data_IF_931907434469
#
_entry.id   IF_931907434469
#
_cell.length_a   1.000
_cell.length_b   1.000
_cell.length_c   1.000
_cell.angle_alpha   90.00
_cell.angle_beta   90.00
_cell.angle_gamma   90.00
#
_symmetry.space_group_name_H-M   'P 1'
#
loop_
_entity.id
_entity.type
_entity.pdbx_description
1 polymer ?
#
# COMPACT_ATOMS: atom_id res chain seq x y z
N UNK A 1 20.02 8.43 29.42
CA UNK A 1 19.83 9.07 27.77
C UNK A 1 18.51 9.63 27.62
N UNK A 2 18.51 10.69 27.46
CA UNK A 2 17.12 11.60 27.29
C UNK A 2 16.18 10.81 26.26
N UNK A 3 15.11 11.16 26.07
CA UNK A 3 14.04 10.05 25.10
C UNK A 3 14.22 10.88 23.84
N UNK A 4 14.85 12.15 23.53
CA UNK A 4 15.10 12.49 21.95
C UNK A 4 16.35 11.38 21.59
N UNK A 5 17.65 11.23 22.57
CA UNK A 5 18.75 10.78 22.11
C UNK A 5 18.36 8.86 22.03
N UNK A 6 17.06 8.59 22.81
CA UNK A 6 16.94 7.21 22.37
C UNK A 6 16.43 6.88 21.04
N UNK A 7 14.99 8.06 20.46
CA UNK A 7 14.45 8.02 19.57
C UNK A 7 15.78 8.21 18.26
N UNK A 8 16.83 8.86 18.25
CA UNK A 8 17.70 8.98 17.33
C UNK A 8 18.55 7.40 17.13
N UNK A 9 19.00 7.10 18.40
CA UNK A 9 19.52 5.85 18.59
C UNK A 9 18.79 4.75 18.13
N UNK A 10 17.88 4.68 18.26
CA UNK A 10 16.25 3.02 17.44
C UNK A 10 16.43 3.75 16.21
N UNK A 11 16.54 5.34 15.36
CA UNK A 11 16.37 5.48 13.90
C UNK A 11 17.70 4.36 13.17
N UNK A 12 18.91 4.56 13.84
CA UNK A 12 20.20 4.43 13.48
C UNK A 12 20.13 2.70 13.85
N UNK A 13 19.28 2.57 14.98
CA UNK A 13 19.44 0.72 14.62
C UNK A 13 18.86 0.01 13.50
N UNK A 14 17.53 0.86 13.33
CA UNK A 14 16.71 0.34 12.32
C UNK A 14 17.63 0.61 11.14
N UNK A 15 18.20 1.50 10.24
CA UNK A 15 19.04 2.08 9.63
C UNK A 15 19.92 0.63 8.99
N UNK A 16 20.89 0.08 10.53
CA UNK A 16 21.29 -0.95 10.72
C UNK A 16 21.11 -2.06 10.59
N UNK A 17 19.73 -2.52 10.62
CA UNK A 17 18.77 -3.62 10.54
C UNK A 17 18.82 -4.60 12.06
N UNK A 18 19.23 -3.51 13.20
CA UNK A 18 19.29 -4.01 14.57
C UNK A 18 17.70 -3.42 15.17
N UNK A 19 17.06 -4.38 14.49
CA UNK A 19 15.42 -4.04 14.92
C UNK A 19 15.02 -4.32 16.53
N UNK A 20 15.70 -5.47 17.23
CA UNK A 20 15.26 -5.38 18.72
C UNK A 20 15.92 -4.58 19.25
N UNK A 21 17.10 -4.14 19.05
CA UNK A 21 17.55 -2.73 19.64
C UNK A 21 17.26 -1.85 19.63
N UNK A 22 17.15 -1.26 18.28
CA UNK A 22 15.66 -0.43 18.09
C UNK A 22 14.43 -0.23 18.47
N UNK A 23 13.71 -1.29 19.07
CA UNK A 23 12.73 -1.26 19.32
C UNK A 23 12.73 -1.38 21.19
N UNK A 24 13.70 -1.32 21.39
CA UNK A 24 14.48 -1.65 23.20
C UNK A 24 14.19 0.00 23.42
N UNK A 25 14.81 1.01 22.25
CA UNK A 25 15.07 2.39 22.47
C UNK A 25 13.74 3.20 22.13
N UNK A 26 13.05 2.59 21.47
CA UNK A 26 11.55 3.32 21.30
C UNK A 26 10.60 3.12 22.68
N UNK A 27 11.11 1.84 23.03
CA UNK A 27 9.88 0.96 24.58
C UNK A 27 10.38 2.41 25.51
N UNK A 28 11.93 2.46 25.38
CA UNK A 28 12.14 3.60 26.80
C UNK A 28 11.91 4.95 26.42
N UNK A 29 11.52 5.37 25.48
CA UNK A 29 11.08 6.49 25.33
C UNK A 29 9.74 7.34 24.92
N UNK A 30 8.60 5.85 25.05
CA UNK A 30 7.49 5.94 24.83
C UNK A 30 6.67 6.37 25.60
N UNK A 31 6.76 6.74 26.88
CA UNK A 31 6.30 7.52 28.06
C UNK A 31 6.74 8.78 28.21
N UNK A 32 7.65 9.44 27.30
CA UNK A 32 8.18 10.74 27.32
C UNK A 32 6.84 11.80 26.98
N UNK A 33 6.48 12.92 26.98
CA UNK A 33 5.20 13.51 27.18
C UNK A 33 5.66 14.22 25.68
N UNK A 34 6.76 14.59 25.38
CA UNK A 34 6.83 15.41 24.09
C UNK A 34 7.36 14.06 23.13
N UNK A 35 8.01 13.51 23.35
CA UNK A 35 8.30 12.29 22.17
C UNK A 35 7.65 10.78 22.04
N UNK A 36 6.75 10.76 23.24
CA UNK A 36 5.85 9.50 23.63
C UNK A 36 5.18 9.25 21.86
N UNK A 37 4.53 10.03 21.76
CA UNK A 37 3.99 9.99 20.17
C UNK A 37 4.59 9.71 18.96
N UNK A 38 6.23 10.03 19.04
CA UNK A 38 6.77 9.90 18.20
C UNK A 38 7.61 8.35 18.32
N UNK A 39 7.99 7.84 19.07
CA UNK A 39 8.49 7.05 19.71
C UNK A 39 7.67 5.83 19.49
N UNK A 40 6.37 6.22 19.87
CA UNK A 40 5.21 4.84 19.92
C UNK A 40 5.02 4.66 18.35
N UNK A 41 4.75 5.15 17.38
CA UNK A 41 4.52 5.59 16.33
C UNK A 41 5.97 4.25 15.29
N UNK A 42 6.74 5.17 15.44
CA UNK A 42 8.25 4.40 14.85
C UNK A 42 8.83 2.50 15.71
N UNK A 43 7.81 2.63 16.58
CA UNK A 43 7.98 1.22 17.81
C UNK A 43 6.72 0.46 16.81
N UNK A 44 5.41 0.94 16.10
CA UNK A 44 4.68 0.45 15.43
C UNK A 44 5.00 0.08 14.02
N UNK A 45 5.79 0.63 13.25
CA UNK A 45 6.22 0.56 12.48
C UNK A 45 7.61 -0.85 12.07
N UNK A 46 8.36 -0.91 13.53
CA UNK A 46 9.09 -1.45 13.96
C UNK A 46 8.72 -2.77 14.09
N UNK A 47 7.42 -3.27 14.23
CA UNK A 47 7.03 -4.46 14.66
C UNK A 47 6.53 -4.77 13.20
N UNK A 48 6.12 -4.37 12.10
CA UNK A 48 6.09 -4.94 10.92
C UNK A 48 7.56 -4.93 9.70
N UNK A 49 8.46 -4.77 10.32
CA UNK A 49 9.56 -4.93 9.67
C UNK A 49 10.00 -6.24 9.84
N UNK A 50 10.50 -6.66 9.12
CA UNK A 50 11.43 -8.53 8.90
C UNK A 50 12.53 -8.86 9.91
N UNK A 51 11.88 -10.05 10.82
CA UNK A 51 12.45 -10.94 12.15
C UNK A 51 11.50 -9.93 13.11
N UNK A 52 10.13 -9.15 12.90
CA UNK A 52 9.80 -9.14 14.19
C UNK A 52 8.10 -9.14 13.36
N UNK A 53 7.42 -9.03 12.62
CA UNK A 53 6.02 -9.54 12.34
C UNK A 53 5.18 -9.53 13.05
N UNK A 54 4.90 -8.87 13.74
CA UNK A 54 3.50 -8.59 14.77
C UNK A 54 2.76 -7.87 14.49
N UNK A 55 1.44 -7.98 13.63
CA UNK A 55 0.52 -7.12 13.42
C UNK A 55 0.04 -6.28 14.13
N UNK A 56 -0.65 -7.42 15.28
CA UNK A 56 -1.70 -6.96 16.27
C UNK A 56 -0.67 -6.01 17.29
N UNK A 57 0.32 -6.20 18.19
CA UNK A 57 1.00 -5.12 18.38
C UNK A 57 1.58 -3.74 17.67
N UNK A 58 1.85 -3.84 16.53
CA UNK A 58 2.19 -2.95 15.71
C UNK A 58 0.52 -1.86 15.63
N UNK A 59 -0.24 -2.33 15.50
CA UNK A 59 -1.67 -1.77 15.82
C UNK A 59 -1.76 -1.21 17.27
N UNK A 60 -1.79 -1.76 18.42
CA UNK A 60 -1.71 -1.87 19.73
C UNK A 60 -0.90 -0.22 19.96
N UNK A 61 0.41 -0.21 19.17
CA UNK A 61 1.18 0.49 19.34
C UNK A 61 0.53 2.18 18.50
N UNK A 62 0.12 1.90 17.59
CA UNK A 62 -0.60 2.81 16.33
C UNK A 62 -1.65 3.43 16.60
N UNK A 63 -2.45 2.61 17.83
CA UNK A 63 -3.27 3.21 18.56
C UNK A 63 -3.10 4.08 19.60
N UNK A 64 -2.00 3.83 20.25
CA UNK A 64 -1.46 4.15 21.64
C UNK A 64 -0.64 5.81 21.26
N UNK A 65 -0.07 5.64 20.65
CA UNK A 65 0.78 7.01 19.48
C UNK A 65 -0.75 7.62 19.16
N UNK A 66 -1.59 7.06 18.72
CA UNK A 66 -2.34 7.92 17.92
C UNK A 66 -3.51 8.94 18.75
N UNK A 67 -3.64 8.42 20.26
CA UNK A 67 -4.23 8.70 21.75
C UNK A 67 -2.97 9.90 22.10
N UNK A 68 -1.95 9.55 22.30
CA UNK A 68 -0.85 10.63 22.95
C UNK A 68 -0.95 12.13 22.97
N UNK A 69 -1.23 13.02 23.94
CA UNK A 69 -1.11 14.28 24.06
C UNK A 69 -0.49 14.93 22.62
N UNK A 70 0.99 14.71 22.70
CA UNK A 70 1.98 14.91 21.50
C UNK A 70 1.81 14.22 20.16
N UNK A 71 0.51 13.68 20.32
CA UNK A 71 0.21 13.31 18.11
C UNK A 71 0.40 14.52 17.38
N UNK A 72 1.14 14.59 16.74
CA UNK A 72 0.99 15.49 15.53
C UNK A 72 0.37 14.75 14.35
N UNK A 73 -0.05 15.78 13.40
CA UNK A 73 -0.35 14.77 11.75
C UNK A 73 0.85 13.58 11.09
N UNK A 74 2.23 13.99 11.53
CA UNK A 74 3.61 13.55 10.86
C UNK A 74 2.96 11.93 11.60
N UNK A 75 2.64 11.99 13.20
CA UNK A 75 2.80 10.98 13.60
C UNK A 75 1.62 9.75 13.53
N UNK A 76 0.25 10.29 13.01
CA UNK A 76 -0.55 9.92 12.92
C UNK A 76 -1.14 9.42 11.06
N UNK A 77 0.08 9.87 10.16
CA UNK A 77 0.10 9.56 9.03
C UNK A 77 1.22 8.17 8.95
N UNK A 78 1.91 8.08 9.86
CA UNK A 78 3.09 6.96 10.64
C UNK A 78 2.06 5.66 10.38
N UNK A 79 0.99 6.38 11.42
CA UNK A 79 -0.03 5.60 12.73
C UNK A 79 -0.74 4.65 10.91
N UNK A 80 -1.63 6.05 10.68
CA UNK A 80 -2.33 4.97 9.27
C UNK A 80 -2.01 4.12 8.09
N UNK A 81 -0.63 4.26 8.05
CA UNK A 81 0.50 3.66 7.43
C UNK A 81 0.48 2.32 7.59
N UNK A 82 1.43 2.15 8.58
CA UNK A 82 1.33 1.17 9.72
C UNK A 82 0.16 0.10 9.89
N UNK A 83 -0.99 1.19 10.08
CA UNK A 83 -2.50 0.37 10.24
C UNK A 83 -3.36 -0.17 8.73
N UNK A 84 -2.70 0.34 7.41
CA UNK A 84 -3.05 -0.10 6.62
C UNK A 84 -2.31 -1.37 5.98
N UNK A 85 -0.93 -1.62 6.35
CA UNK A 85 -0.11 -2.12 6.37
C UNK A 85 -0.29 -3.42 6.86
N UNK A 86 -0.93 -3.34 8.24
CA UNK A 86 -0.45 -4.41 9.24
C UNK A 86 -2.74 -5.30 8.79
N UNK A 87 -3.14 -4.39 7.75
CA UNK A 87 -4.61 -5.36 7.33
C UNK A 87 -5.84 -4.43 8.12
N UNK A 88 -5.98 -3.70 8.85
CA UNK A 88 -6.75 -2.76 9.32
C UNK A 88 -7.06 -1.33 7.89
N UNK A 89 -8.03 -1.63 7.76
CA UNK A 89 -8.22 -0.11 6.61
C UNK A 89 -8.65 0.54 7.14
N UNK A 90 -10.09 -0.10 7.70
CA UNK A 90 -11.07 1.34 8.67
C UNK A 90 -9.91 1.86 9.65
N UNK A 91 -9.03 1.52 10.54
CA UNK A 91 -7.96 2.39 11.09
C UNK A 91 -7.24 3.12 10.50
N UNK A 92 -6.82 3.06 9.64
CA UNK A 92 -6.25 3.48 8.30
C UNK A 92 -6.71 4.95 7.85
N UNK A 93 -8.06 4.63 7.36
CA UNK A 93 -8.54 5.77 7.21
C UNK A 93 -9.13 6.64 8.31
N UNK A 94 -9.27 6.30 9.16
CA UNK A 94 -9.41 7.38 10.78
C UNK A 94 -8.36 8.15 10.99
N UNK A 95 -7.21 7.63 11.10
CA UNK A 95 -6.02 8.48 11.28
C UNK A 95 -5.37 9.11 10.16
N UNK A 96 -5.35 8.64 8.96
CA UNK A 96 -5.23 9.80 7.29
C UNK A 96 -6.24 11.03 7.75
N UNK A 97 -7.19 10.65 7.93
CA UNK A 97 -8.20 11.48 7.97
C UNK A 97 -8.33 12.58 8.67
N UNK A 98 -7.84 12.37 10.40
CA UNK A 98 -7.27 12.83 11.30
C UNK A 98 -5.76 13.69 11.08
N UNK A 99 -4.79 12.73 10.19
CA UNK A 99 -3.85 13.51 10.00
C UNK A 99 -4.12 14.58 9.33
N UNK A 100 -5.04 14.59 8.54
CA UNK A 100 -5.53 15.50 7.65
C UNK A 100 -4.42 16.06 7.00
N UNK A 101 -4.35 17.53 6.39
CA UNK A 101 -3.10 18.01 5.77
C UNK A 101 -1.72 18.28 6.02
N UNK A 102 -1.55 18.27 7.83
CA UNK A 102 0.10 18.39 8.38
C UNK A 102 0.62 16.88 8.20
N UNK A 103 -0.52 16.09 8.35
CA UNK A 103 0.23 14.52 8.05
C UNK A 103 0.94 14.36 6.69
N UNK A 104 0.84 15.81 5.86
CA UNK A 104 1.53 15.65 4.29
C UNK A 104 0.59 14.50 3.21
N UNK A 105 1.42 14.73 2.16
CA UNK A 105 0.84 14.28 0.42
C UNK A 105 0.22 12.69 0.91
N UNK A 106 1.23 12.01 1.82
CA UNK A 106 0.91 10.23 1.87
C UNK A 106 -0.05 10.03 2.33
N UNK A 107 -1.01 11.31 3.77
CA UNK A 107 -2.16 10.70 3.97
C UNK A 107 -3.71 10.55 2.96
N UNK A 108 -2.97 11.25 2.12
CA UNK A 108 -4.39 11.02 0.58
C UNK A 108 -4.13 10.34 0.11
N UNK A 109 -2.66 9.89 -0.15
CA UNK A 109 -2.85 8.36 -1.11
C UNK A 109 -3.02 7.04 0.17
N UNK A 110 -2.96 7.06 1.73
CA UNK A 110 -3.12 5.79 2.43
C UNK A 110 -4.29 6.00 2.82
N UNK A 111 -5.38 7.27 2.76
CA UNK A 111 -6.86 7.03 2.80
C UNK A 111 -7.62 6.91 1.86
N UNK A 112 -6.87 6.99 0.72
CA UNK A 112 -7.27 6.31 -0.85
C UNK A 112 -7.38 5.15 -1.19
N UNK A 113 -6.21 4.42 -0.59
CA UNK A 113 -5.83 2.39 -0.41
C UNK A 113 -6.59 1.92 0.59
N UNK A 114 -7.14 3.04 1.80
CA UNK A 114 -7.61 2.57 2.59
C UNK A 114 -9.23 2.37 2.23
N UNK A 115 -9.81 3.01 1.65
CA UNK A 115 -11.06 3.29 0.85
C UNK A 115 -11.53 2.29 -0.26
N UNK A 116 -10.54 2.16 -1.08
CA UNK A 116 -10.31 1.37 -1.76
C UNK A 116 -10.02 -0.26 -1.36
N UNK A 117 -9.57 -0.67 -0.35
CA UNK A 117 -9.69 -1.89 0.46
C UNK A 117 -11.36 -2.42 1.24
N UNK A 118 -11.56 -1.08 1.51
CA UNK A 118 -12.68 -1.37 2.09
C UNK A 118 -13.98 -1.29 1.02
N UNK A 119 -13.74 -0.99 -0.05
CA UNK A 119 -14.83 -0.88 -1.12
C UNK A 119 -15.64 0.21 -1.39
N UNK A 120 -15.71 1.16 -0.40
CA UNK A 120 -15.61 2.46 -0.40
C UNK A 120 -15.72 3.43 -1.64
N UNK A 121 -16.08 3.00 -3.06
CA UNK A 121 -15.70 3.99 -4.13
C UNK A 121 -16.11 4.99 -4.64
N UNK A 122 -17.35 5.35 -3.15
CA UNK A 122 -18.01 6.80 -3.37
C UNK A 122 -16.69 7.79 -2.47
N UNK A 123 -16.31 7.46 -1.42
CA UNK A 123 -16.11 8.16 -0.60
C UNK A 123 -14.33 7.95 -1.28
N UNK A 124 -13.63 7.15 -1.89
CA UNK A 124 -12.20 7.32 -2.92
C UNK A 124 -12.55 8.06 -3.88
N UNK A 125 -13.82 8.23 -4.34
CA UNK A 125 -13.97 9.23 -5.85
C UNK A 125 -14.19 10.83 -5.20
N UNK A 126 -14.93 10.59 -3.89
CA UNK A 126 -15.05 12.14 -3.11
C UNK A 126 -13.24 12.33 -2.65
N UNK A 127 -12.15 11.53 -3.03
CA UNK A 127 -11.21 12.07 -2.16
C UNK A 127 -10.16 12.16 -3.20
N UNK A 128 -10.27 11.73 -4.23
CA UNK A 128 -9.41 12.07 -5.68
C UNK A 128 -9.87 13.07 -6.34
N UNK A 129 -11.35 13.09 -6.27
CA UNK A 129 -11.91 14.76 -6.80
C UNK A 129 -11.49 15.81 -6.45
N UNK A 130 -10.88 15.74 -5.24
CA UNK A 130 -10.23 17.02 -4.65
C UNK A 130 -8.23 17.04 -4.41
N UNK A 131 -7.97 15.92 -5.49
CA UNK A 131 -6.71 15.65 -5.87
C UNK A 131 -6.19 16.51 -6.72
N UNK A 132 -5.76 17.79 -6.62
CA UNK A 132 -5.42 18.33 -7.93
C UNK A 132 -3.92 17.79 -8.78
N UNK A 133 -2.98 17.53 -7.63
CA UNK A 133 -1.77 16.98 -8.00
C UNK A 133 -1.54 16.03 -6.47
N UNK A 134 -0.78 14.88 -7.39
CA UNK A 134 -0.04 13.79 -5.63
C UNK A 134 0.94 14.70 -5.42
N UNK A 135 1.28 14.60 -4.06
CA UNK A 135 2.73 14.92 -3.57
C UNK A 135 2.85 13.70 -2.27
N UNK A 136 4.17 14.51 -1.65
CA UNK A 136 4.75 13.00 -0.87
C UNK A 136 5.16 11.46 -1.58
N UNK A 137 5.56 10.61 -1.13
CA UNK A 137 6.39 9.07 -1.34
C UNK A 137 5.82 8.58 -2.67
N UNK A 138 6.32 8.51 -3.64
CA UNK A 138 6.38 7.73 -4.26
C UNK A 138 5.56 6.29 -4.76
N UNK A 139 5.96 5.65 -3.06
CA UNK A 139 5.82 4.15 -2.59
C UNK A 139 3.71 4.02 -2.04
N UNK A 140 3.37 5.11 -1.73
CA UNK A 140 1.94 4.94 -1.54
C UNK A 140 1.02 5.10 -2.66
N UNK A 141 1.69 5.81 -3.53
CA UNK A 141 0.33 6.18 -4.60
C UNK A 141 0.81 5.00 -5.80
N UNK A 142 2.22 4.80 -5.98
CA UNK A 142 2.28 3.45 -6.97
C UNK A 142 1.35 2.47 -5.90
N UNK A 143 1.26 2.19 -5.47
CA UNK A 143 0.86 1.03 -4.91
C UNK A 143 -0.81 1.32 -4.70
N UNK A 144 -1.55 2.00 -4.70
CA UNK A 144 -2.94 2.41 -5.04
C UNK A 144 -3.43 2.37 -6.53
N UNK A 145 -2.22 2.59 -7.26
CA UNK A 145 -2.43 2.84 -8.58
C UNK A 145 -2.22 0.82 -8.97
N UNK A 146 -1.53 0.36 -8.36
CA UNK A 146 -1.52 -1.34 -8.23
C UNK A 146 -2.42 -1.66 -8.15
N UNK A 147 -3.21 -1.35 -6.79
CA UNK A 147 -4.41 -2.12 -6.07
C UNK A 147 -5.81 -2.00 -7.15
N UNK A 148 -5.72 -0.26 -7.47
CA UNK A 148 -6.70 -0.17 -8.26
C UNK A 148 -7.06 -1.21 -9.62
N UNK A 149 -5.65 -0.97 -10.32
CA UNK A 149 -5.60 -1.98 -11.84
C UNK A 149 -5.98 -3.34 -11.04
N UNK A 150 -5.23 -3.93 -10.04
CA UNK A 150 -5.90 -5.18 -9.79
C UNK A 150 -7.34 -5.41 -9.26
N UNK A 151 -8.04 -4.50 -9.01
CA UNK A 151 -9.18 -4.71 -8.56
C UNK A 151 -10.26 -4.50 -9.95
N UNK A 152 -9.67 -4.05 -10.87
CA UNK A 152 -10.46 -3.99 -12.34
C UNK A 152 -10.89 -2.39 -12.34
N UNK A 153 -10.39 -1.62 -11.13
CA UNK A 153 -10.85 0.12 -11.33
C UNK A 153 -9.78 0.86 -11.91
N UNK A 154 -9.70 0.43 -13.50
CA UNK A 154 -8.82 1.14 -14.25
C UNK A 154 -9.26 2.43 -14.29
N UNK A 155 -10.35 3.57 -14.53
CA UNK A 155 -10.34 4.71 -14.14
C UNK A 155 -10.16 5.40 -13.06
N UNK A 156 -9.89 4.72 -11.86
CA UNK A 156 -9.49 4.91 -10.99
C UNK A 156 -7.56 5.39 -10.76
N UNK A 157 -7.37 4.31 -11.30
CA UNK A 157 -5.79 4.07 -11.61
C UNK A 157 -5.43 5.21 -12.66
N UNK A 158 -6.01 5.21 -13.68
CA UNK A 158 -6.03 6.25 -14.65
C UNK A 158 -5.93 8.19 -14.00
N UNK A 159 -6.87 8.03 -13.02
CA UNK A 159 -6.55 9.24 -12.26
C UNK A 159 -5.59 9.50 -11.10
N UNK A 160 -5.38 8.45 -10.58
CA UNK A 160 -4.40 8.64 -9.76
C UNK A 160 -2.89 9.07 -10.54
N UNK A 161 -3.20 8.45 -11.48
CA UNK A 161 -1.92 8.38 -12.13
C UNK A 161 -1.51 9.66 -12.90
N UNK A 162 -2.87 10.29 -13.45
CA UNK A 162 -3.13 12.05 -13.65
C UNK A 162 -2.50 12.71 -12.75
N UNK A 163 -2.74 12.42 -11.48
CA UNK A 163 -2.51 13.51 -10.18
C UNK A 163 -1.21 13.41 -10.12
N UNK A 164 -0.57 11.97 -9.71
CA UNK A 164 1.53 11.68 -10.36
C UNK A 164 2.09 12.63 -11.03
N UNK A 165 1.75 12.51 -12.60
CA UNK A 165 2.02 13.28 -13.35
C UNK A 165 2.09 14.81 -12.87
N UNK A 166 1.25 15.62 -12.79
CA UNK A 166 0.63 16.73 -12.07
C UNK A 166 1.31 17.68 -11.17
N UNK A 167 1.93 16.39 -9.93
CA UNK A 167 2.98 16.52 -9.05
C UNK A 167 4.25 16.18 -9.38
N UNK A 168 4.49 15.72 -10.92
CA UNK A 168 6.00 15.16 -10.85
C UNK A 168 6.22 14.01 -9.90
N UNK A 169 5.27 13.42 -9.66
CA UNK A 169 5.87 12.13 -8.84
C UNK A 169 5.50 10.83 -9.71
N UNK A 170 7.14 10.15 -9.79
CA UNK A 170 7.31 9.16 -11.02
C UNK A 170 5.68 8.28 -10.72
N UNK A 171 5.43 7.66 -12.41
CA UNK A 171 3.94 7.36 -12.27
C UNK A 171 4.79 5.91 -13.25
N UNK A 172 4.34 4.87 -12.87
CA UNK A 172 3.85 3.91 -13.40
C UNK A 172 3.59 4.19 -14.80
N UNK A 173 4.53 2.88 -15.82
CA UNK A 173 3.95 2.66 -16.75
C UNK A 173 2.84 2.78 -17.64
N UNK A 174 2.25 3.30 -18.79
CA UNK A 174 0.34 3.08 -19.22
C UNK A 174 0.72 1.49 -19.12
N UNK A 175 1.66 0.64 -20.08
CA UNK A 175 1.37 -0.66 -20.37
C UNK A 175 1.56 -1.59 -18.74
N UNK A 176 2.31 -1.23 -17.71
CA UNK A 176 2.48 -1.36 -16.82
C UNK A 176 0.84 -1.70 -15.89
N UNK A 177 0.43 -0.97 -16.24
CA UNK A 177 -1.02 -0.48 -15.41
C UNK A 177 -2.09 -1.59 -16.33
N UNK A 178 -1.75 -1.57 -17.65
CA UNK A 178 -2.82 -2.27 -18.27
C UNK A 178 -2.63 -3.79 -18.25
N UNK A 179 -1.74 -3.47 -17.89
CA UNK A 179 -1.34 -5.42 -18.15
C UNK A 179 -1.45 -6.12 -16.73
N UNK A 180 -1.77 -5.32 -15.38
CA UNK A 180 -1.85 -5.70 -14.05
C UNK A 180 -3.24 -5.97 -14.08
N UNK A 181 -3.88 -4.90 -14.84
CA UNK A 181 -5.51 -5.31 -14.73
C UNK A 181 -6.10 -5.48 -15.59
N UNK A 182 -5.49 -6.21 -16.99
CA UNK A 182 -5.76 -7.75 -17.51
C UNK A 182 -5.25 -8.84 -17.57
N UNK A 183 -4.11 -8.97 -17.12
CA UNK A 183 -3.23 -10.31 -16.76
C UNK A 183 -4.39 -11.04 -16.51
N UNK A 184 -4.85 -11.29 -15.39
CA UNK A 184 -5.56 -12.18 -14.47
C UNK A 184 -7.04 -12.68 -15.65
N UNK A 185 -8.09 -11.84 -15.57
CA UNK A 185 -9.06 -12.00 -16.37
C UNK A 185 -8.18 -12.49 -18.24
N UNK A 186 -7.57 -12.40 -18.62
CA UNK A 186 -7.48 -12.66 -19.78
C UNK A 186 -6.83 -14.26 -19.54
N UNK A 187 -6.09 -14.51 -18.76
CA UNK A 187 -5.45 -15.86 -18.33
C UNK A 187 -6.46 -17.03 -18.06
N UNK A 188 -7.45 -16.19 -17.38
CA UNK A 188 -8.59 -17.52 -17.66
C UNK A 188 -9.69 -16.86 -18.67
N UNK A 189 -9.84 -16.25 -19.17
CA UNK A 189 -10.34 -16.74 -20.87
C UNK A 189 -9.99 -17.30 -21.43
N UNK A 190 -8.49 -16.90 -21.42
CA UNK A 190 -7.48 -18.41 -22.53
C UNK A 190 -7.47 -19.85 -21.79
N UNK A 191 -7.79 -19.73 -20.76
CA UNK A 191 -7.88 -21.17 -20.31
C UNK A 191 -9.27 -21.82 -20.27
N UNK A 192 -10.17 -21.00 -20.53
CA UNK A 192 -11.70 -20.91 -20.73
C UNK A 192 -12.01 -21.60 -21.98
N UNK A 193 -11.32 -20.32 -23.43
CA UNK A 193 -11.48 -20.85 -24.68
C UNK A 193 -10.49 -22.30 -24.82
N UNK A 194 -9.32 -22.17 -23.99
CA UNK A 194 -8.55 -23.63 -24.36
C UNK A 194 -9.73 -25.10 -23.98
N UNK A 195 -10.18 -24.67 -22.92
CA UNK A 195 -10.88 -25.76 -22.77
C UNK A 195 -12.38 -25.83 -23.24
N UNK A 196 -12.31 -24.91 -23.73
CA UNK A 196 -14.11 -25.15 -25.00
C UNK A 196 -13.46 -25.43 -25.92
N UNK A 197 -12.56 -25.53 -26.44
CA UNK A 197 -11.86 -25.75 -27.77
C UNK A 197 -11.67 -27.09 -28.15
N UNK A 198 -10.63 -27.58 -26.94
CA UNK A 198 -10.00 -29.26 -26.42
C UNK A 198 -11.83 -30.11 -26.73
N UNK A 199 -13.15 -29.33 -26.18
CA UNK A 199 -14.02 -30.47 -26.05
C UNK A 199 -14.83 -30.58 -27.66
N UNK A 200 -15.01 -29.22 -27.97
CA UNK A 200 -15.76 -29.06 -29.40
C UNK A 200 -14.85 -29.47 -30.53
N UNK A 201 -13.67 -29.10 -30.74
CA UNK A 201 -13.06 -29.16 -32.19
C UNK A 201 -11.98 -30.40 -32.40
N UNK A 202 -12.14 -31.01 -33.83
CA UNK A 202 -10.96 -32.26 -33.72
C UNK A 202 -9.83 -32.08 -33.39
N UNK A 203 -9.32 -33.26 -32.88
CA UNK A 203 -8.02 -33.41 -32.04
C UNK A 203 -6.99 -32.81 -32.34
N UNK A 204 -6.21 -32.61 -33.51
CA UNK A 204 -5.01 -31.98 -33.73
C UNK A 204 -5.27 -30.23 -34.04
N UNK A 205 -6.56 -29.87 -34.42
CA UNK A 205 -6.72 -28.41 -34.31
C UNK A 205 -6.73 -27.99 -32.97
N UNK A 206 -7.76 -28.74 -32.03
CA UNK A 206 -8.14 -28.46 -30.31
C UNK A 206 -6.53 -28.14 -29.90
N UNK A 207 -5.24 -29.16 -29.66
CA UNK A 207 -4.50 -29.20 -29.64
C UNK A 207 -3.05 -28.21 -29.49
N UNK A 208 -3.71 -27.62 -31.15
CA UNK A 208 -2.74 -26.25 -31.43
C UNK A 208 -3.06 -25.29 -30.70
N UNK A 209 -4.47 -25.12 -31.09
CA UNK A 209 -5.38 -23.60 -30.53
C UNK A 209 -5.28 -23.40 -28.87
N UNK A 210 -5.15 -24.93 -28.45
CA UNK A 210 -4.86 -25.27 -27.05
C UNK A 210 -3.58 -24.51 -25.96
N UNK A 211 -2.64 -24.94 -26.56
CA UNK A 211 -1.37 -24.42 -26.86
C UNK A 211 -0.61 -23.30 -27.14
N UNK A 212 -1.80 -22.35 -28.11
CA UNK A 212 -1.56 -20.85 -28.27
C UNK A 212 -1.81 -20.11 -27.54
N UNK A 213 -3.39 -20.15 -27.18
CA UNK A 213 -4.10 -19.69 -25.89
C UNK A 213 -3.18 -19.61 -24.42
N UNK A 214 -2.41 -20.88 -23.88
CA UNK A 214 -1.83 -21.30 -22.95
C UNK A 214 -0.45 -20.61 -22.75
N UNK A 215 0.02 -20.35 -24.14
CA UNK A 215 1.48 -19.39 -24.00
C UNK A 215 0.74 -18.25 -23.90
N UNK A 216 -0.17 -17.59 -24.61
CA UNK A 216 -0.55 -16.40 -24.57
C UNK A 216 -0.50 -15.85 -22.97
N UNK A 217 -1.40 -17.25 -22.33
CA UNK A 217 -2.05 -17.02 -21.04
C UNK A 217 -1.14 -16.67 -20.02
N UNK A 218 0.07 -17.82 -20.26
CA UNK A 218 1.94 -17.74 -19.61
C UNK A 218 2.52 -16.33 -19.79
N UNK A 219 2.79 -16.04 -21.29
CA UNK A 219 3.24 -14.63 -21.86
C UNK A 219 2.60 -13.39 -20.28
N UNK A 220 1.04 -13.32 -20.83
CA UNK A 220 0.61 -12.41 -20.23
C UNK A 220 1.09 -12.05 -18.40
N UNK A 221 0.71 -13.59 -17.73
CA UNK A 221 1.33 -13.74 -16.43
C UNK A 221 2.53 -13.56 -15.81
N UNK A 222 3.45 -13.68 -17.34
CA UNK A 222 5.05 -13.35 -16.52
C UNK A 222 5.04 -11.84 -16.65
N UNK A 223 4.80 -11.56 -17.87
CA UNK A 223 4.68 -9.45 -17.98
C UNK A 223 3.97 -8.66 -16.50
N UNK A 224 3.15 -9.36 -16.06
CA UNK A 224 2.07 -8.89 -15.31
C UNK A 224 2.97 -9.56 -13.73
N UNK A 225 3.85 -10.56 -13.64
CA UNK A 225 4.64 -10.29 -12.58
C UNK A 225 6.55 -9.64 -12.34
N UNK A 226 6.41 -9.09 -13.86
CA UNK A 226 7.54 -8.60 -14.25
C UNK A 226 7.30 -6.92 -14.28
N UNK A 227 6.10 -6.36 -14.48
CA UNK A 227 5.66 -5.02 -14.37
C UNK A 227 5.45 -4.78 -12.33
#
# INVERSE_FOLDING_TARGET
MRAHELVEAGRQHVATGRIREAMACFKRAADDPERGAEALSLLAAAYLLPGSLAPELALDHAHRAASHPAAGGEHLARCAAVALTAGDPSLAEKLADRAGLDGGGETVAIRATALLRMGDLAGLRAVLAGLERASGPVVFWRRLVVEASAAGHLDIALAVRRAMRRGRVDSPALPEVVVRATAAPLFFACLAAALVLTVAAPERLAAVLALGFLALGLGTAVLARRA
#
